data_IF_234545570126
#
_entry.id   IF_234545570126
#
_cell.length_a   1.000
_cell.length_b   1.000
_cell.length_c   1.000
_cell.angle_alpha   90.00
_cell.angle_beta   90.00
_cell.angle_gamma   90.00
#
_symmetry.space_group_name_H-M   'P 1'
#
loop_
_entity.id
_entity.type
_entity.pdbx_description
1 polymer ?
#
# COMPACT_ATOMS: atom_id res chain seq x y z
N UNK A 1 -14.78 2.53 -22.27
CA UNK A 1 -14.29 1.67 -21.56
C UNK A 1 -14.12 1.36 -20.38
N UNK A 2 -14.47 -0.22 -20.06
CA UNK A 2 -15.13 -1.03 -19.21
C UNK A 2 -14.18 -0.53 -17.56
N UNK A 3 -14.84 -0.33 -16.59
CA UNK A 3 -14.35 0.18 -15.29
C UNK A 3 -13.98 -1.35 -14.87
N UNK A 4 -12.42 -1.66 -14.54
CA UNK A 4 -11.96 -3.03 -13.84
C UNK A 4 -11.12 -2.40 -12.22
N UNK A 5 -11.89 -3.19 -11.46
CA UNK A 5 -10.89 -2.88 -10.15
C UNK A 5 -9.57 -3.43 -10.08
N UNK A 6 -8.81 -3.55 -9.51
CA UNK A 6 -7.38 -4.06 -9.30
C UNK A 6 -7.61 -5.36 -8.58
N UNK A 7 -8.52 -4.99 -7.61
CA UNK A 7 -9.13 -6.87 -7.59
C UNK A 7 -9.40 -7.56 -8.24
N UNK A 8 -10.39 -7.11 -9.66
CA UNK A 8 -10.89 -7.85 -10.04
C UNK A 8 -9.56 -8.04 -11.45
N UNK A 9 -8.91 -7.43 -11.85
CA UNK A 9 -7.73 -7.67 -12.98
C UNK A 9 -7.06 -8.53 -12.35
N UNK A 10 -6.49 -8.83 -10.55
CA UNK A 10 -5.66 -9.80 -9.82
C UNK A 10 -6.33 -10.93 -9.98
N UNK A 11 -7.76 -10.87 -9.54
CA UNK A 11 -8.38 -12.59 -10.44
C UNK A 11 -8.46 -12.54 -11.06
N UNK A 12 -8.58 -12.23 -12.19
CA UNK A 12 -8.65 -12.38 -13.84
C UNK A 12 -7.04 -13.02 -13.98
N UNK A 13 -6.08 -12.77 -13.91
CA UNK A 13 -4.74 -13.34 -14.03
C UNK A 13 -4.42 -14.67 -13.32
N UNK A 14 -4.88 -14.66 -11.93
CA UNK A 14 -5.02 -15.89 -11.55
C UNK A 14 -5.56 -16.77 -12.46
N UNK A 15 -6.38 -16.54 -12.93
CA UNK A 15 -7.28 -17.58 -13.58
C UNK A 15 -6.11 -18.81 -14.66
N UNK A 16 -5.13 -18.15 -15.01
CA UNK A 16 -4.22 -18.42 -15.56
C UNK A 16 -4.01 -20.24 -15.43
N UNK A 17 -3.26 -20.87 -16.68
CA UNK A 17 -3.06 -22.44 -16.25
C UNK A 17 -1.47 -22.27 -15.72
N UNK A 18 -1.41 -22.68 -14.19
CA UNK A 18 0.24 -22.70 -13.87
C UNK A 18 0.22 -21.76 -13.18
N UNK A 19 -0.85 -20.57 -12.49
CA UNK A 19 -0.91 -19.65 -11.95
C UNK A 19 -1.06 -20.22 -9.67
N UNK A 20 0.35 -19.74 -9.13
CA UNK A 20 -0.23 -20.49 -7.92
C UNK A 20 -0.63 -19.27 -6.87
N UNK A 21 -0.97 -18.29 -7.50
CA UNK A 21 -1.60 -17.41 -6.81
C UNK A 21 -1.17 -16.30 -5.87
N UNK A 22 0.36 -16.34 -5.66
CA UNK A 22 1.16 -15.99 -5.15
C UNK A 22 1.33 -14.50 -4.96
N UNK A 23 1.50 -13.85 -6.48
CA UNK A 23 1.73 -12.47 -6.56
C UNK A 23 -0.02 -11.69 -6.55
N UNK A 24 -0.61 -12.68 -6.95
CA UNK A 24 -2.54 -11.44 -6.43
C UNK A 24 -2.13 -11.82 -4.73
N UNK A 25 -1.86 -12.48 -3.67
CA UNK A 25 -1.67 -12.51 -3.00
C UNK A 25 -0.89 -11.50 -2.09
N UNK A 26 0.43 -10.87 -2.60
CA UNK A 26 1.23 -10.35 -2.20
C UNK A 26 0.53 -8.36 -2.90
N UNK A 27 -0.09 -8.67 -3.99
CA UNK A 27 -0.62 -7.17 -4.33
C UNK A 27 -1.43 -7.30 -3.19
N UNK A 28 -2.19 -8.17 -3.02
CA UNK A 28 -3.50 -7.51 -1.79
C UNK A 28 -3.37 -7.27 -0.54
N UNK A 29 -1.99 -7.21 -0.36
CA UNK A 29 -1.34 -7.30 0.86
C UNK A 29 -1.06 -5.83 0.59
N UNK A 30 -0.43 -5.50 -0.45
CA UNK A 30 0.24 -3.94 -1.06
C UNK A 30 -0.64 -3.05 -0.87
N UNK A 31 -2.13 -3.43 -1.35
CA UNK A 31 -3.45 -2.98 -1.95
C UNK A 31 -3.80 -2.39 -0.10
N UNK A 32 -4.28 -3.30 0.40
CA UNK A 32 -4.30 -2.98 2.15
C UNK A 32 -3.42 -2.20 2.66
N UNK A 33 -1.96 -2.44 2.50
CA UNK A 33 -1.04 -0.94 3.26
C UNK A 33 -1.10 -0.07 2.31
N UNK A 34 -1.52 0.02 1.51
CA UNK A 34 -1.53 1.49 0.29
C UNK A 34 -2.96 2.26 1.15
N UNK A 35 -3.60 1.55 0.83
CA UNK A 35 -5.45 2.06 1.93
C UNK A 35 -5.10 2.71 3.06
N UNK A 36 -4.38 1.80 4.10
CA UNK A 36 -4.29 2.63 5.66
C UNK A 36 -3.18 3.62 5.34
N UNK A 37 -1.88 3.52 4.81
CA UNK A 37 -1.17 4.68 4.41
C UNK A 37 -2.02 5.96 3.93
N UNK A 38 -2.83 5.56 2.95
CA UNK A 38 -3.63 6.94 2.56
C UNK A 38 -4.70 7.40 3.51
N UNK A 39 -5.17 6.63 3.98
CA UNK A 39 -6.16 7.08 5.74
C UNK A 39 -5.64 7.57 6.46
N UNK A 40 -4.13 7.78 6.75
CA UNK A 40 -3.79 8.11 7.76
C UNK A 40 -2.82 9.64 7.30
N UNK A 41 -2.63 9.47 6.22
CA UNK A 41 -2.42 10.48 5.42
C UNK A 41 -3.32 11.97 5.17
N UNK A 42 -4.85 11.22 4.90
CA UNK A 42 -6.20 12.09 4.86
C UNK A 42 -6.13 12.87 6.13
N UNK A 43 -5.73 11.76 6.88
CA UNK A 43 -6.47 12.55 8.35
C UNK A 43 -5.30 13.19 9.08
N UNK A 44 -3.78 13.14 8.58
CA UNK A 44 -2.81 14.26 9.42
C UNK A 44 -3.26 15.38 9.68
N UNK A 45 -3.63 16.27 8.64
CA UNK A 45 -3.32 17.73 8.45
C UNK A 45 -4.75 17.98 9.82
N UNK A 46 -5.53 17.31 10.54
CA UNK A 46 -7.12 17.19 10.87
C UNK A 46 -7.03 17.06 12.55
N UNK A 47 -5.90 16.03 12.56
CA UNK A 47 -5.89 15.27 13.92
C UNK A 47 -4.92 13.93 13.64
N UNK A 48 -4.76 13.53 12.89
CA UNK A 48 -3.63 12.33 13.02
C UNK A 48 -2.29 12.70 13.30
N UNK A 49 -1.79 11.69 14.05
CA UNK A 49 -0.28 11.89 14.98
C UNK A 49 1.24 11.61 14.28
N UNK A 50 1.00 11.72 12.96
CA UNK A 50 1.37 11.18 11.98
C UNK A 50 3.05 12.17 11.21
N UNK A 51 2.28 13.40 11.58
CA UNK A 51 3.52 14.60 10.90
C UNK A 51 4.59 14.62 12.02
N UNK A 52 5.94 15.03 11.42
CA UNK A 52 7.22 15.33 12.37
C UNK A 52 7.85 14.21 12.16
N UNK A 53 8.98 14.43 12.75
CA UNK A 53 10.33 13.32 12.82
C UNK A 53 9.75 12.35 13.78
N UNK A 54 10.79 10.73 13.76
CA UNK A 54 10.78 9.91 14.55
C UNK A 54 12.55 10.62 15.62
N UNK A 55 13.61 11.19 15.08
CA UNK A 55 14.28 11.05 15.80
C UNK A 55 15.68 10.45 15.08
N UNK A 56 15.05 9.15 14.39
CA UNK A 56 16.25 8.29 14.14
C UNK A 56 16.50 8.75 12.57
N UNK A 57 17.85 8.04 12.28
CA UNK A 57 18.42 8.57 11.06
C UNK A 57 18.46 6.94 10.04
N UNK A 58 18.23 6.99 8.91
CA UNK A 58 18.07 5.83 8.31
C UNK A 58 19.70 5.57 7.85
N UNK A 59 19.74 4.50 6.98
CA UNK A 59 20.77 3.87 6.58
C UNK A 59 21.79 5.11 5.70
N UNK A 60 21.00 5.82 4.83
CA UNK A 60 21.15 6.42 3.93
C UNK A 60 21.82 8.08 4.62
N UNK A 61 21.02 8.66 5.73
CA UNK A 61 21.57 9.35 6.66
C UNK A 61 20.82 10.50 6.82
N UNK A 62 19.71 9.75 6.43
CA UNK A 62 18.65 10.90 6.16
C UNK A 62 17.69 10.80 7.46
N UNK A 63 16.61 11.74 7.85
CA UNK A 63 15.99 11.96 8.94
C UNK A 63 14.47 11.60 8.91
N UNK A 64 14.35 10.16 9.44
CA UNK A 64 13.25 9.22 9.31
C UNK A 64 11.76 10.38 9.42
N UNK A 65 11.18 10.74 8.74
CA UNK A 65 9.39 11.20 9.38
C UNK A 65 8.91 9.77 9.78
N UNK A 66 7.64 10.69 10.73
CA UNK A 66 6.78 9.64 11.42
C UNK A 66 5.61 9.06 10.65
#
# INVERSE_FOLDING_TARGET
MEQTTLVQHLQHQQKFLGATGEFTSLMNEILVAAKIISLEVNKAGIGGNILGVTGNINVHGEEVQK
#
